data_IF_129064130715
#
_entry.id   IF_129064130715
#
_cell.length_a   1.000
_cell.length_b   1.000
_cell.length_c   1.000
_cell.angle_alpha   90.00
_cell.angle_beta   90.00
_cell.angle_gamma   90.00
#
_symmetry.space_group_name_H-M   'P 1'
#
loop_
_entity.id
_entity.type
_entity.pdbx_description
1 polymer ?
#
# COMPACT_ATOMS: atom_id res chain seq x y z
N UNK A 1 -32.68 -3.74 18.43
CA UNK A 1 -32.54 -4.30 17.10
C UNK A 1 -30.67 -4.41 17.05
N UNK A 2 -30.90 -5.54 17.29
CA UNK A 2 -29.55 -6.63 17.33
C UNK A 2 -28.68 -6.58 15.74
N UNK A 3 -27.90 -5.95 15.64
CA UNK A 3 -27.27 -6.02 14.20
C UNK A 3 -26.75 -7.26 13.76
N UNK A 4 -26.67 -7.30 12.44
CA UNK A 4 -26.84 -8.81 11.95
C UNK A 4 -25.31 -8.96 11.96
N UNK A 5 -24.70 -10.28 11.74
CA UNK A 5 -23.19 -10.85 11.65
C UNK A 5 -22.32 -9.53 10.44
N UNK A 6 -23.27 -9.66 9.59
CA UNK A 6 -22.81 -9.09 8.11
C UNK A 6 -22.48 -7.29 8.35
N UNK A 7 -23.42 -6.59 9.02
CA UNK A 7 -23.64 -5.67 9.50
C UNK A 7 -22.34 -4.80 10.78
N UNK A 8 -22.05 -6.21 11.35
CA UNK A 8 -20.61 -5.90 12.41
C UNK A 8 -19.93 -5.99 11.83
N UNK A 9 -19.23 -7.03 11.02
CA UNK A 9 -18.27 -7.21 9.71
C UNK A 9 -17.60 -6.85 8.55
N UNK A 10 -19.16 -5.80 8.26
CA UNK A 10 -19.25 -5.06 6.87
C UNK A 10 -17.99 -4.44 6.61
N UNK A 11 -16.92 -3.97 6.93
CA UNK A 11 -15.65 -3.37 6.31
C UNK A 11 -14.76 -4.72 6.39
N UNK A 12 -14.29 -5.45 7.25
CA UNK A 12 -13.95 -6.64 6.96
C UNK A 12 -14.21 -7.33 5.69
N UNK A 13 -15.49 -7.30 5.67
CA UNK A 13 -16.06 -8.05 4.44
C UNK A 13 -15.49 -8.08 3.05
N UNK A 14 -16.09 -6.05 2.99
CA UNK A 14 -15.88 -5.28 1.76
C UNK A 14 -14.28 -5.70 1.78
N UNK A 15 -13.19 -5.54 2.42
CA UNK A 15 -12.04 -5.27 2.47
C UNK A 15 -11.33 -6.62 1.25
N UNK A 16 -11.76 -7.89 2.60
CA UNK A 16 -11.24 -9.34 2.11
C UNK A 16 -12.27 -9.40 0.39
N UNK A 17 -13.20 -8.92 0.37
CA UNK A 17 -13.62 -9.15 -0.93
C UNK A 17 -13.41 -8.52 -1.80
N UNK A 18 -13.06 -7.37 -1.95
CA UNK A 18 -12.24 -6.25 -2.90
C UNK A 18 -10.77 -7.34 -3.26
N UNK A 19 -10.11 -7.29 -2.29
CA UNK A 19 -8.85 -8.10 -2.58
C UNK A 19 -9.18 -9.40 -3.08
N UNK A 20 -9.65 -10.17 -2.86
CA UNK A 20 -10.43 -11.57 -3.97
C UNK A 20 -10.69 -11.01 -5.29
N UNK A 21 -11.49 -10.24 -5.41
CA UNK A 21 -11.91 -9.84 -6.99
C UNK A 21 -10.35 -9.45 -7.84
N UNK A 22 -9.70 -8.45 -6.78
CA UNK A 22 -8.58 -7.86 -7.69
C UNK A 22 -7.55 -9.15 -7.65
N UNK A 23 -7.61 -10.09 -6.81
CA UNK A 23 -6.64 -11.26 -7.17
C UNK A 23 -7.20 -12.06 -8.57
N UNK A 24 -8.33 -12.21 -8.53
CA UNK A 24 -9.32 -12.99 -9.82
C UNK A 24 -8.89 -12.20 -10.72
N UNK A 25 -9.19 -10.81 -10.87
CA UNK A 25 -8.80 -10.13 -12.12
C UNK A 25 -7.56 -10.22 -12.59
N UNK A 26 -6.26 -10.15 -11.74
CA UNK A 26 -4.74 -9.55 -11.77
C UNK A 26 -5.02 -11.31 -12.40
N UNK A 27 -4.99 -12.71 -12.11
CA UNK A 27 -5.17 -13.65 -12.61
C UNK A 27 -5.21 -13.87 -14.33
N UNK A 28 -6.38 -13.78 -14.58
CA UNK A 28 -6.79 -13.49 -16.33
C UNK A 28 -6.14 -12.12 -16.69
N UNK A 29 -5.82 -11.08 -16.18
CA UNK A 29 -5.07 -9.98 -17.08
C UNK A 29 -3.49 -10.66 -17.22
N UNK A 30 -3.16 -11.35 -16.49
CA UNK A 30 -1.70 -11.29 -16.96
C UNK A 30 -1.10 -12.85 -15.92
N UNK A 31 -0.56 -13.46 -17.31
CA UNK A 31 0.56 -14.48 -16.79
C UNK A 31 1.51 -14.19 -15.71
N UNK A 32 1.77 -13.14 -15.43
CA UNK A 32 3.19 -12.84 -14.18
C UNK A 32 2.47 -12.55 -13.20
N UNK A 33 1.30 -12.29 -13.10
CA UNK A 33 0.31 -12.30 -11.83
C UNK A 33 0.55 -12.79 -10.65
N UNK A 34 0.48 -14.36 -10.66
CA UNK A 34 0.70 -15.24 -9.61
C UNK A 34 2.07 -15.53 -9.07
N UNK A 35 2.88 -14.81 -10.54
CA UNK A 35 4.54 -15.63 -10.85
C UNK A 35 5.00 -14.97 -9.18
N UNK A 36 6.06 -16.13 -8.70
CA UNK A 36 7.02 -15.70 -7.42
C UNK A 36 7.58 -14.52 -7.47
N UNK A 37 7.68 -14.31 -8.35
CA UNK A 37 8.81 -12.84 -8.75
C UNK A 37 7.71 -11.50 -7.94
N UNK A 38 6.34 -11.60 -8.58
CA UNK A 38 5.55 -10.72 -8.64
C UNK A 38 5.08 -10.62 -7.40
N UNK A 39 4.74 -11.72 -6.82
CA UNK A 39 4.39 -12.00 -5.24
C UNK A 39 5.30 -11.73 -4.52
N UNK A 40 6.64 -11.77 -4.51
CA UNK A 40 7.88 -11.56 -3.79
C UNK A 40 7.88 -9.64 -3.28
N UNK A 41 7.76 -9.22 -4.92
CA UNK A 41 7.84 -7.44 -4.91
C UNK A 41 6.70 -7.10 -4.21
N UNK A 42 5.41 -7.64 -4.39
CA UNK A 42 4.72 -7.08 -3.45
C UNK A 42 4.57 -6.94 -2.05
N UNK A 43 5.46 -8.47 -1.59
CA UNK A 43 5.52 -8.41 -0.41
C UNK A 43 6.58 -7.75 0.18
N UNK A 44 7.66 -7.32 -0.74
CA UNK A 44 9.05 -6.44 -0.80
C UNK A 44 8.25 -4.90 -0.58
N UNK A 45 7.35 -4.86 -1.48
CA UNK A 45 6.54 -3.42 -1.03
C UNK A 45 5.45 -3.33 -0.04
N UNK A 46 4.95 -4.63 0.62
CA UNK A 46 4.39 -4.45 1.96
C UNK A 46 5.30 -4.35 2.79
N UNK A 47 6.73 -4.70 2.50
CA UNK A 47 7.34 -4.52 4.47
C UNK A 47 7.96 -3.47 4.48
N UNK A 48 8.51 -2.40 3.85
CA UNK A 48 8.85 -1.02 4.34
C UNK A 48 7.55 -0.64 4.90
N UNK A 49 6.35 -0.77 4.47
CA UNK A 49 4.97 -0.40 5.47
C UNK A 49 4.73 -0.94 6.70
N UNK A 50 5.26 -2.23 6.81
CA UNK A 50 4.78 -3.06 7.59
C UNK A 50 5.79 -2.89 8.90
N UNK A 51 6.86 -2.58 8.47
CA UNK A 51 8.44 -1.99 9.71
C UNK A 51 7.96 -0.51 9.85
N UNK A 52 7.47 0.50 9.08
CA UNK A 52 7.48 1.50 9.90
C UNK A 52 5.87 1.85 10.51
N UNK A 53 4.93 1.03 10.24
CA UNK A 53 3.76 0.67 11.47
C UNK A 53 4.10 -0.16 12.31
N UNK A 54 4.92 -1.25 12.22
CA UNK A 54 5.55 -1.51 13.91
C UNK A 54 6.45 -0.61 14.78
N UNK A 55 7.47 0.86 14.15
CA UNK A 55 7.87 1.45 15.07
C UNK A 55 7.21 2.89 15.69
N UNK A 56 5.89 2.89 14.68
CA UNK A 56 4.68 3.68 15.28
C UNK A 56 4.04 2.94 15.89
N UNK A 57 3.52 1.91 16.29
CA UNK A 57 3.41 1.36 17.31
C UNK A 57 4.20 1.28 18.76
N UNK A 58 5.68 1.28 18.50
CA UNK A 58 5.93 1.63 19.77
C UNK A 58 6.01 2.68 20.17
N UNK A 59 5.79 3.98 19.27
CA UNK A 59 5.95 5.08 19.98
C UNK A 59 4.68 5.06 20.84
N UNK A 60 3.15 4.99 20.21
CA UNK A 60 2.35 4.64 20.41
C UNK A 60 2.11 4.17 21.82
N UNK A 61 3.05 2.94 21.94
CA UNK A 61 2.95 2.43 22.96
C UNK A 61 3.43 3.15 24.32
N UNK A 62 4.59 3.89 24.24
CA UNK A 62 5.38 5.21 24.86
C UNK A 62 4.72 6.49 25.03
N UNK A 63 3.21 6.34 24.82
CA UNK A 63 2.80 8.06 24.68
C UNK A 63 2.91 8.55 24.07
N UNK A 64 3.94 8.67 22.84
CA UNK A 64 4.27 9.61 21.82
C UNK A 64 3.41 9.08 20.69
N UNK A 65 2.21 10.53 20.84
CA UNK A 65 1.21 10.66 19.68
C UNK A 65 2.02 11.15 18.28
N UNK A 66 3.22 10.28 17.64
CA UNK A 66 3.43 10.66 16.54
C UNK A 66 3.13 10.76 15.31
N UNK A 67 2.25 11.08 15.14
CA UNK A 67 1.79 10.81 13.37
C UNK A 67 2.36 11.28 12.47
N UNK A 68 3.77 11.71 12.76
CA UNK A 68 4.46 12.56 11.49
C UNK A 68 5.36 11.74 10.58
N UNK A 69 5.05 10.02 10.81
CA UNK A 69 5.37 9.45 9.77
C UNK A 69 4.67 9.02 8.42
N UNK A 70 3.44 9.45 9.36
CA UNK A 70 2.57 9.88 7.82
C UNK A 70 2.61 10.44 7.25
N UNK A 71 2.77 11.64 7.14
CA UNK A 71 3.65 13.10 6.89
C UNK A 71 4.46 12.93 5.95
N UNK A 72 5.81 11.97 6.75
CA UNK A 72 7.16 11.77 6.22
C UNK A 72 6.52 11.20 4.98
N UNK A 73 6.30 9.51 4.94
CA UNK A 73 6.06 8.92 4.17
C UNK A 73 5.59 9.60 2.26
N UNK A 74 4.29 10.17 2.87
CA UNK A 74 3.39 10.98 1.98
C UNK A 74 4.69 12.39 1.70
N UNK A 75 5.60 12.94 2.16
CA UNK A 75 6.30 14.01 1.33
C UNK A 75 7.38 13.44 0.50
N UNK A 76 8.21 12.21 1.35
CA UNK A 76 9.18 11.08 0.21
C UNK A 76 8.67 10.88 -0.86
N UNK A 77 7.15 10.10 -0.97
CA UNK A 77 6.79 9.71 -2.03
C UNK A 77 6.36 10.83 -3.04
N UNK A 78 5.95 12.13 -2.56
CA UNK A 78 6.08 13.47 -3.81
C UNK A 78 7.26 13.88 -4.14
N UNK A 79 8.39 13.95 -3.19
CA UNK A 79 9.63 14.13 -3.58
C UNK A 79 10.23 13.18 -4.87
N UNK A 80 9.61 11.76 -4.39
CA UNK A 80 10.14 10.63 -5.72
C UNK A 80 9.62 10.89 -6.96
N UNK A 81 8.64 11.37 -6.75
CA UNK A 81 7.83 11.14 -8.09
C UNK A 81 8.09 12.93 -8.85
N UNK A 82 8.20 14.06 -7.89
CA UNK A 82 8.55 15.03 -8.42
C UNK A 82 10.41 15.09 -9.20
N UNK A 83 10.99 14.08 -8.45
CA UNK A 83 12.28 13.75 -9.39
C UNK A 83 12.33 13.01 -10.42
N UNK A 84 11.50 12.33 -10.35
CA UNK A 84 11.51 11.05 -11.18
C UNK A 84 10.54 11.66 -12.77
N UNK A 85 9.37 12.79 -12.27
CA UNK A 85 9.16 13.56 -13.70
C UNK A 85 10.18 14.77 -14.32
N UNK A 86 11.34 15.52 -12.74
CA UNK A 86 12.05 16.40 -13.57
C UNK A 86 13.47 15.60 -14.44
N UNK A 87 13.92 14.52 -13.80
CA UNK A 87 14.50 13.54 -14.75
C UNK A 87 14.12 13.20 -16.36
N UNK A 88 12.73 12.79 -15.98
CA UNK A 88 12.58 12.88 -17.70
C UNK A 88 12.16 14.08 -18.34
N UNK A 89 11.88 15.16 -17.80
CA UNK A 89 11.70 16.47 -18.39
C UNK A 89 13.34 16.92 -18.84
N UNK A 90 14.30 16.08 -18.11
CA UNK A 90 15.72 17.01 -18.51
C UNK A 90 16.56 16.34 -19.94
N UNK A 91 15.41 14.77 -19.73
CA UNK A 91 16.36 14.25 -20.87
C UNK A 91 15.46 13.32 -22.03
N UNK A 92 14.65 14.81 -21.99
CA UNK A 92 13.26 14.59 -22.93
C UNK A 92 12.70 13.15 -23.51
N UNK A 93 12.70 12.26 -22.12
CA UNK A 93 12.09 11.13 -22.43
C UNK A 93 10.44 11.35 -22.24
N UNK A 94 9.75 10.35 -22.63
CA UNK A 94 8.17 10.37 -23.02
C UNK A 94 7.93 9.96 -21.55
N UNK A 95 6.39 10.70 -21.22
CA UNK A 95 5.83 10.76 -19.99
C UNK A 95 4.80 9.52 -20.10
N UNK A 96 5.65 7.53 -19.84
CA UNK A 96 4.37 7.04 -19.72
C UNK A 96 4.10 6.41 -18.58
#
# INVERSE_FOLDING_TARGET
>A
MKRSFFQKHSLILVVYGLVMILMLIGTFNSERFLTLRNLTNVFRQAAYLGTAALGEMLVILTAGIDLSIGSLVKLCVLVSASSWTAIQTMFGLPYY
#
